data_IF_311597118203
#
_entry.id   IF_311597118203
#
_cell.length_a   1.000
_cell.length_b   1.000
_cell.length_c   1.000
_cell.angle_alpha   90.00
_cell.angle_beta   90.00
_cell.angle_gamma   90.00
#
_symmetry.space_group_name_H-M   'P 1'
#
loop_
_entity.id
_entity.type
_entity.pdbx_description
1 polymer ?
#
# COMPACT_ATOMS: atom_id res chain seq x y z
N UNK A 1 -5.02 -19.79 -1.53
CA UNK A 1 -3.63 -20.18 -2.30
C UNK A 1 -2.76 -20.79 -1.68
N UNK A 2 -1.83 -21.42 -2.49
CA UNK A 2 -0.32 -22.46 -1.60
C UNK A 2 0.61 -21.62 -1.67
N UNK A 3 1.64 -22.54 -1.07
CA UNK A 3 2.84 -21.65 -0.66
C UNK A 3 3.63 -20.99 -2.13
N UNK A 4 3.54 -22.31 -3.00
CA UNK A 4 4.22 -21.91 -4.24
C UNK A 4 3.88 -20.89 -5.28
N UNK A 5 2.21 -20.87 -5.16
CA UNK A 5 1.69 -19.62 -5.79
C UNK A 5 1.46 -18.07 -4.92
N UNK A 6 1.56 -18.31 -3.74
CA UNK A 6 2.10 -16.95 -3.25
C UNK A 6 3.54 -16.83 -3.66
N UNK A 7 4.50 -17.32 -3.99
CA UNK A 7 5.95 -16.89 -4.25
C UNK A 7 6.16 -16.96 -5.59
N UNK A 8 5.50 -16.75 -6.38
CA UNK A 8 4.84 -16.90 -7.86
C UNK A 8 4.60 -15.20 -8.04
N UNK A 9 3.58 -15.03 -7.15
CA UNK A 9 2.43 -13.78 -7.44
C UNK A 9 3.74 -12.55 -6.94
N UNK A 10 4.50 -12.93 -5.53
CA UNK A 10 5.59 -11.92 -5.17
C UNK A 10 6.40 -11.74 -6.16
N UNK A 11 7.38 -13.14 -6.83
CA UNK A 11 8.35 -12.87 -7.51
C UNK A 11 7.47 -11.94 -8.84
N UNK A 12 6.27 -11.87 -9.70
CA UNK A 12 6.04 -11.34 -10.40
C UNK A 12 5.84 -9.71 -10.27
N UNK A 13 5.67 -9.72 -8.84
CA UNK A 13 5.61 -8.13 -8.51
C UNK A 13 6.58 -7.46 -7.99
N UNK A 14 7.71 -8.47 -7.80
CA UNK A 14 9.34 -7.93 -7.76
C UNK A 14 10.43 -7.80 -8.96
N UNK A 15 9.52 -8.26 -10.25
CA UNK A 15 10.06 -8.55 -11.63
C UNK A 15 10.23 -6.70 -12.15
N UNK A 16 11.09 -6.42 -12.45
CA UNK A 16 11.37 -5.51 -13.21
C UNK A 16 10.45 -4.59 -14.23
N UNK A 17 9.69 -6.04 -15.09
CA UNK A 17 8.61 -5.94 -16.24
C UNK A 17 7.81 -4.97 -15.58
N UNK A 18 7.16 -5.71 -13.82
CA UNK A 18 6.24 -5.31 -13.60
C UNK A 18 6.35 -3.77 -12.93
N UNK A 19 7.60 -3.71 -12.21
CA UNK A 19 8.09 -1.86 -11.89
C UNK A 19 8.60 -1.12 -13.13
N UNK A 20 8.62 -1.66 -13.95
CA UNK A 20 9.21 -0.61 -15.10
C UNK A 20 7.44 0.08 -16.21
N UNK A 21 5.98 -0.76 -15.95
CA UNK A 21 5.18 -0.45 -16.09
C UNK A 21 4.78 0.85 -15.89
N UNK A 22 4.98 2.04 -16.76
CA UNK A 22 4.03 3.23 -16.29
C UNK A 22 2.94 3.18 -15.80
N UNK A 23 1.94 2.47 -15.74
CA UNK A 23 0.71 2.14 -15.02
C UNK A 23 0.94 1.63 -13.11
N UNK A 24 2.27 1.19 -13.45
CA UNK A 24 2.12 0.80 -11.93
C UNK A 24 3.13 1.48 -11.53
N UNK A 25 4.48 2.46 -12.00
CA UNK A 25 4.92 3.53 -11.26
C UNK A 25 4.20 4.72 -11.20
N UNK A 26 3.21 4.53 -11.86
CA UNK A 26 2.25 6.14 -11.57
C UNK A 26 1.54 5.82 -10.17
N UNK A 27 0.82 4.91 -9.99
CA UNK A 27 0.11 4.49 -8.82
C UNK A 27 0.68 4.48 -7.53
N UNK A 28 0.78 5.71 -7.11
CA UNK A 28 0.80 5.51 -5.82
C UNK A 28 0.65 4.86 -4.83
N UNK A 29 1.20 4.71 -3.71
CA UNK A 29 0.45 3.40 -2.66
C UNK A 29 -1.02 4.12 -1.65
N UNK A 30 -0.78 5.30 -2.11
CA UNK A 30 -2.33 5.83 -1.57
C UNK A 30 -3.30 6.19 -2.31
N UNK A 31 -3.04 5.96 -3.87
CA UNK A 31 -3.71 5.46 -4.94
C UNK A 31 -4.10 4.58 -4.96
N UNK A 32 -3.44 3.03 -4.66
CA UNK A 32 -3.55 1.85 -4.84
C UNK A 32 -4.40 1.75 -3.45
N UNK A 33 -4.42 1.65 -2.53
CA UNK A 33 -5.08 1.98 -0.85
C UNK A 33 -6.78 2.36 -1.00
N UNK A 34 -6.56 3.53 -1.92
CA UNK A 34 -7.93 4.17 -2.27
C UNK A 34 -8.95 3.45 -3.49
N UNK A 35 -8.40 2.99 -4.44
CA UNK A 35 -8.85 1.78 -5.23
C UNK A 35 -9.28 0.58 -4.62
N UNK A 36 -8.53 0.25 -3.87
CA UNK A 36 -9.04 -0.97 -2.93
C UNK A 36 -10.00 -1.13 -1.93
N UNK A 37 -10.14 0.05 -1.39
CA UNK A 37 -10.99 0.34 0.00
C UNK A 37 -12.08 1.22 0.06
N UNK A 38 -12.29 1.70 -1.41
CA UNK A 38 -13.41 2.24 -1.85
C UNK A 38 -14.37 1.46 -3.12
N UNK A 39 -15.60 1.60 -2.90
CA UNK A 39 -16.94 0.66 -3.58
C UNK A 39 -16.84 1.41 -4.93
N UNK A 40 -18.14 0.80 -5.67
CA UNK A 40 -17.75 1.04 -7.36
C UNK A 40 -18.49 2.63 -7.45
N UNK A 41 -19.00 3.13 -6.00
CA UNK A 41 -19.11 4.71 -6.26
C UNK A 41 -18.38 5.48 -5.50
N UNK A 42 -16.92 4.90 -5.11
CA UNK A 42 -16.05 5.77 -5.14
C UNK A 42 -16.20 6.17 -3.53
N UNK A 43 -17.08 5.59 -2.56
CA UNK A 43 -17.26 6.10 -1.33
C UNK A 43 -16.43 4.33 -0.04
N UNK A 44 -15.78 4.72 0.48
CA UNK A 44 -14.89 4.62 1.73
C UNK A 44 -16.27 3.09 2.37
N UNK A 45 -14.87 1.82 1.85
CA UNK A 45 -15.62 0.80 2.86
C UNK A 45 -16.13 0.77 4.47
N UNK A 46 -15.23 2.05 5.01
CA UNK A 46 -15.34 1.91 6.04
C UNK A 46 -15.01 2.92 6.85
N UNK A 47 -15.02 3.89 7.88
CA UNK A 47 -14.17 4.47 8.38
C UNK A 47 -12.70 4.34 8.60
N UNK A 48 -12.28 2.98 9.27
CA UNK A 48 -11.52 2.68 9.42
C UNK A 48 -10.67 2.67 7.79
N UNK A 49 -10.89 2.60 7.07
CA UNK A 49 -10.46 2.87 5.73
C UNK A 49 -9.85 4.27 5.07
N UNK A 50 -10.97 5.16 5.80
CA UNK A 50 -10.87 6.44 5.43
C UNK A 50 -9.59 6.97 6.31
N UNK A 51 -9.76 6.68 7.70
CA UNK A 51 -8.61 7.28 8.52
C UNK A 51 -7.25 7.09 8.46
N UNK A 52 -7.06 5.11 7.67
CA UNK A 52 -5.92 5.13 7.07
C UNK A 52 -5.01 5.73 6.23
N UNK A 53 -6.12 5.69 4.87
CA UNK A 53 -6.05 6.66 4.01
C UNK A 53 -5.45 8.10 4.58
N UNK A 54 -5.80 8.89 5.02
CA UNK A 54 -5.23 10.21 5.52
C UNK A 54 -4.03 10.09 6.15
N UNK A 55 -3.54 8.93 7.03
CA UNK A 55 -2.36 8.29 7.22
C UNK A 55 -1.55 8.08 6.34
N UNK A 56 -1.47 7.73 4.99
CA UNK A 56 -1.12 7.05 3.87
C UNK A 56 -0.61 8.43 3.44
N UNK A 57 -1.57 9.41 3.28
CA UNK A 57 -1.82 10.69 2.38
C UNK A 57 -0.70 11.86 3.57
N UNK A 58 -0.55 11.75 4.82
CA UNK A 58 -0.09 12.74 5.34
C UNK A 58 1.75 11.90 5.10
N UNK A 59 1.52 10.52 5.50
CA UNK A 59 3.44 10.43 5.37
C UNK A 59 3.66 9.88 3.93
N UNK A 60 2.92 10.01 2.77
CA UNK A 60 3.84 10.16 1.82
C UNK A 60 4.13 11.94 1.07
N UNK A 61 3.21 12.79 2.05
CA UNK A 61 3.78 14.02 2.01
C UNK A 61 4.58 14.76 2.82
N UNK A 62 4.79 13.94 3.95
CA UNK A 62 6.04 14.32 4.60
C UNK A 62 7.09 13.64 3.90
N UNK A 63 7.17 12.57 3.29
CA UNK A 63 8.11 11.89 2.80
C UNK A 63 9.06 12.70 1.72
N UNK A 64 8.00 13.46 0.60
CA UNK A 64 8.22 14.09 -0.27
C UNK A 64 9.04 14.75 0.07
N UNK A 65 8.92 15.78 1.57
CA UNK A 65 9.73 17.41 1.74
C UNK A 65 10.82 16.37 2.44
N UNK A 66 10.62 14.95 2.87
CA UNK A 66 12.69 14.90 3.03
C UNK A 66 13.38 14.23 2.14
N UNK A 67 12.80 14.19 0.81
CA UNK A 67 13.41 13.99 0.02
C UNK A 67 13.77 11.97 -0.10
N UNK A 68 13.34 11.48 0.80
CA UNK A 68 12.73 9.95 1.15
C UNK A 68 11.86 9.40 0.38
N UNK A 69 12.17 8.49 -0.51
CA UNK A 69 10.99 7.47 -1.51
C UNK A 69 10.70 6.31 -0.41
N UNK A 70 9.79 5.75 0.16
CA UNK A 70 9.20 4.62 0.32
C UNK A 70 8.78 3.71 -0.31
N UNK A 71 9.16 2.20 -0.16
CA UNK A 71 8.26 1.17 -0.97
C UNK A 71 6.58 1.66 -0.82
N UNK A 72 6.00 1.02 -1.51
CA UNK A 72 4.45 0.63 -0.93
C UNK A 72 4.63 -0.09 0.14
N UNK A 73 5.20 -1.00 -0.15
CA UNK A 73 5.41 -1.92 1.36
C UNK A 73 5.78 -1.56 2.48
N UNK A 74 6.14 -0.65 2.55
CA UNK A 74 6.82 0.13 4.10
C UNK A 74 5.71 1.09 4.05
N UNK A 75 5.31 1.77 3.27
CA UNK A 75 4.14 2.47 3.96
C UNK A 75 2.75 1.91 4.50
N UNK A 76 2.59 0.57 4.02
CA UNK A 76 0.87 -0.50 3.90
C UNK A 76 1.62 -0.88 5.37
N UNK A 77 3.32 -1.48 5.62
CA UNK A 77 3.81 -1.59 6.95
C UNK A 77 3.23 -0.61 8.05
N UNK A 78 3.93 0.41 8.07
CA UNK A 78 3.87 1.52 8.99
C UNK A 78 2.54 1.94 9.58
N UNK A 79 1.59 2.02 8.13
CA UNK A 79 0.12 2.24 8.92
C UNK A 79 -0.95 0.93 8.95
N UNK A 80 -0.51 -0.07 8.63
CA UNK A 80 -1.44 -1.23 8.88
C UNK A 80 -0.92 -1.78 10.14
N UNK A 81 0.14 -2.11 10.08
CA UNK A 81 1.03 -2.95 11.15
C UNK A 81 0.60 -2.22 12.41
N UNK A 82 0.54 -1.22 12.63
CA UNK A 82 0.38 -0.50 14.01
C UNK A 82 -1.06 -0.65 14.40
N UNK A 83 -1.69 -1.48 13.53
CA UNK A 83 -3.07 -2.03 14.03
C UNK A 83 -3.30 -3.20 14.43
N UNK A 84 -2.34 -4.01 14.22
CA UNK A 84 -2.03 -5.14 14.67
C UNK A 84 -1.20 -5.02 15.88
N UNK A 85 -1.90 -5.14 17.18
CA UNK A 85 -1.46 -4.86 18.57
C UNK A 85 -0.63 -6.30 18.99
N UNK A 86 0.77 -5.89 19.31
CA UNK A 86 1.40 -6.66 19.71
C UNK A 86 1.06 -8.32 20.19
N UNK A 87 1.33 -9.16 19.21
CA UNK A 87 1.42 -10.36 19.45
C UNK A 87 2.78 -10.49 19.98
N UNK A 88 3.03 -10.37 21.42
CA UNK A 88 4.15 -11.22 21.77
C UNK A 88 4.17 -12.90 22.32
N UNK A 89 5.44 -13.07 21.26
CA UNK A 89 5.55 -14.50 21.42
C UNK A 89 5.20 -15.65 22.42
#
# INVERSE_FOLDING_TARGET
MNKEEWTRVCDLFASEEFQENPESKEISPVSLYKKTHTNKDGMWTSEDAWENFEKMEALQLQQESEGKSYTEVEIFAVVLAKKAGTCEV
#
